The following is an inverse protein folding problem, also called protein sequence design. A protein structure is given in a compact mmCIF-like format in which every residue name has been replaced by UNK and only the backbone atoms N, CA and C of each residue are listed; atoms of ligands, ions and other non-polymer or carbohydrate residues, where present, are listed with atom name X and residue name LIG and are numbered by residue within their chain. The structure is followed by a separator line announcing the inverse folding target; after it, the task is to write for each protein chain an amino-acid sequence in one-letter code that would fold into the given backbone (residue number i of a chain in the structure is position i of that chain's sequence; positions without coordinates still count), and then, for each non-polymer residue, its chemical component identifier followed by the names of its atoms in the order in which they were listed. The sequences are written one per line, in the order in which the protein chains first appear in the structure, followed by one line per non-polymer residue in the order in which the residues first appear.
data_IF_281742129777
#
_entry.id   IF_281742129777
#
_cell.length_a   1.000
_cell.length_b   1.000
_cell.length_c   1.000
_cell.angle_alpha   90.00
_cell.angle_beta   90.00
_cell.angle_gamma   90.00
#
_symmetry.space_group_name_H-M   'P 1'
#
loop_
_entity.id
_entity.type
_entity.pdbx_description
1 polymer ?
2 polymer ?
3 non-polymer ?
4 water ?
#
loop_
_entity_poly.entity_id
_entity_poly.type
_entity_poly.pdbx_seq_one_letter_code
_entity_poly.pdbx_strand_id
1 'polydeoxyribonucleotide' '(DT)(DC)(DC)(DC)(DA)(DC)(DG)(DC)(DG)(DT)(DG)(DG)(DG)' ?
#
# COMPACT_ATOMS: atom_id res chain seq x y z
N UNK C 1 13.43 4.24 30.08
CA UNK C 1 13.36 5.65 30.42
C UNK C 1 12.34 6.34 29.52
N UNK C 2 11.43 7.09 30.13
CA UNK C 2 10.40 7.83 29.38
C UNK C 2 10.47 9.26 29.90
N UNK C 3 11.44 10.02 29.38
CA UNK C 3 11.57 11.40 29.84
C UNK C 3 10.69 12.51 29.28
N UNK C 4 9.78 12.21 28.33
CA UNK C 4 9.02 13.27 27.69
C UNK C 4 7.55 13.15 28.02
N UNK C 5 7.06 14.11 28.80
CA UNK C 5 5.68 14.13 29.31
C UNK C 5 4.69 15.03 28.63
N UNK C 6 3.50 14.50 28.39
CA UNK C 6 2.42 15.26 27.79
C UNK C 6 1.78 16.00 28.94
N UNK C 7 1.62 17.32 28.79
CA UNK C 7 1.03 18.14 29.87
C UNK C 7 -0.50 18.09 29.89
N UNK C 8 -1.10 17.42 28.91
CA UNK C 8 -2.56 17.27 28.93
C UNK C 8 -2.96 16.06 29.79
N UNK C 9 -2.40 14.88 29.48
CA UNK C 9 -2.76 13.65 30.18
C UNK C 9 -1.70 13.14 31.15
N UNK C 10 -0.51 13.74 31.09
CA UNK C 10 0.60 13.42 31.95
C UNK C 10 1.30 12.10 31.64
N UNK C 11 0.99 11.53 30.47
CA UNK C 11 1.65 10.29 30.04
C UNK C 11 3.08 10.62 29.64
N UNK C 12 4.01 9.73 29.94
CA UNK C 12 5.42 9.91 29.58
C UNK C 12 5.78 9.05 28.38
N UNK C 13 6.75 9.51 27.59
CA UNK C 13 7.14 8.76 26.39
C UNK C 13 8.65 8.65 26.31
N UNK C 14 9.10 7.59 25.67
CA UNK C 14 10.53 7.30 25.50
C UNK C 14 11.19 8.24 24.45
N UNK C 15 10.38 8.87 23.61
CA UNK C 15 10.90 9.74 22.56
C UNK C 15 10.17 11.05 22.39
N UNK C 16 10.94 12.12 22.21
CA UNK C 16 10.36 13.43 22.07
C UNK C 16 9.48 13.59 20.80
N UNK C 17 9.86 12.94 19.69
CA UNK C 17 9.06 13.07 18.47
C UNK C 17 7.74 12.33 18.65
N UNK C 18 7.75 11.26 19.46
CA UNK C 18 6.55 10.48 19.73
C UNK C 18 5.64 11.26 20.67
N UNK C 19 6.23 12.11 21.52
CA UNK C 19 5.44 12.96 22.42
C UNK C 19 4.75 13.95 21.51
N UNK C 20 5.47 14.54 20.55
CA UNK C 20 4.88 15.52 19.66
C UNK C 20 3.69 14.98 18.87
N UNK C 21 3.83 13.81 18.26
CA UNK C 21 2.69 13.26 17.53
C UNK C 21 1.54 12.85 18.49
N UNK C 22 1.87 12.31 19.66
CA UNK C 22 0.85 11.94 20.65
C UNK C 22 -0.01 13.14 21.00
N UNK C 23 0.61 14.32 21.17
CA UNK C 23 -0.14 15.53 21.55
C UNK C 23 -1.25 15.84 20.52
N UNK C 24 -1.03 15.45 19.26
CA UNK C 24 -2.04 15.68 18.21
C UNK C 24 -3.33 14.88 18.48
N UNK C 25 -3.25 13.84 19.33
CA UNK C 25 -4.46 13.08 19.70
C UNK C 25 -5.38 13.97 20.53
N UNK C 26 -4.79 14.96 21.21
CA UNK C 26 -5.58 15.87 22.01
C UNK C 26 -5.99 17.08 21.18
N UNK C 27 -5.08 17.60 20.38
CA UNK C 27 -5.35 18.79 19.62
C UNK C 27 -6.12 18.62 18.35
N UNK C 28 -6.08 17.44 17.77
CA UNK C 28 -6.77 17.23 16.51
C UNK C 28 -5.99 17.76 15.31
N UNK C 29 -4.74 18.12 15.52
CA UNK C 29 -3.92 18.64 14.44
C UNK C 29 -3.61 17.52 13.42
N UNK C 30 -3.82 17.80 12.13
CA UNK C 30 -3.51 16.87 11.05
C UNK C 30 -2.71 17.63 10.01
N UNK C 31 -1.40 17.74 10.21
CA UNK C 31 -0.56 18.47 9.27
C UNK C 31 -0.30 17.89 7.90
N UNK C 32 -0.49 16.59 7.70
CA UNK C 32 -0.14 15.97 6.40
C UNK C 32 -1.32 15.66 5.53
N UNK C 33 -1.42 16.39 4.42
CA UNK C 33 -2.52 16.23 3.46
C UNK C 33 -2.11 15.33 2.29
N UNK C 34 -2.99 14.39 1.92
CA UNK C 34 -2.73 13.54 0.77
C UNK C 34 -2.86 14.43 -0.52
N UNK C 35 -1.83 14.40 -1.37
CA UNK C 35 -1.78 15.20 -2.60
C UNK C 35 -2.77 14.77 -3.66
N UNK C 36 -3.24 13.54 -3.53
CA UNK C 36 -4.17 13.02 -4.48
C UNK C 36 -5.61 13.27 -4.10
N UNK C 37 -5.98 13.07 -2.82
CA UNK C 37 -7.37 13.29 -2.42
C UNK C 37 -7.59 14.37 -1.37
N UNK C 38 -6.51 14.86 -0.78
CA UNK C 38 -6.64 15.92 0.19
C UNK C 38 -6.94 15.51 1.62
N UNK C 39 -7.11 14.23 1.85
CA UNK C 39 -7.36 13.79 3.22
C UNK C 39 -6.14 14.17 4.09
N UNK C 40 -6.42 14.64 5.31
CA UNK C 40 -5.41 15.11 6.26
C UNK C 40 -5.11 14.06 7.31
N UNK C 41 -3.85 13.98 7.73
CA UNK C 41 -3.41 12.99 8.74
C UNK C 41 -2.51 13.63 9.78
N UNK C 42 -2.51 13.07 10.99
CA UNK C 42 -1.67 13.57 12.08
C UNK C 42 -0.18 13.31 11.88
N UNK C 43 0.15 12.23 11.17
CA UNK C 43 1.54 11.85 10.95
C UNK C 43 1.81 11.56 9.48
N UNK C 44 3.05 11.75 9.07
CA UNK C 44 3.40 11.46 7.68
C UNK C 44 3.27 9.96 7.29
N UNK C 45 3.59 9.04 8.21
CA UNK C 45 3.49 7.61 7.90
C UNK C 45 2.03 7.17 7.72
N UNK C 46 1.10 7.82 8.43
CA UNK C 46 -0.33 7.51 8.29
C UNK C 46 -0.74 7.96 6.87
N UNK C 47 -0.26 9.13 6.44
CA UNK C 47 -0.56 9.60 5.09
C UNK C 47 0.04 8.63 4.05
N UNK C 48 1.28 8.20 4.28
CA UNK C 48 1.92 7.24 3.38
C UNK C 48 1.18 5.92 3.21
N UNK C 49 0.74 5.30 4.31
CA UNK C 49 0.04 4.03 4.17
C UNK C 49 -1.26 4.29 3.40
N UNK C 50 -1.96 5.33 3.73
CA UNK C 50 -3.19 5.69 3.06
C UNK C 50 -2.94 5.86 1.53
N UNK C 51 -1.98 6.68 1.16
CA UNK C 51 -1.72 6.98 -0.24
C UNK C 51 -1.16 5.80 -1.03
N UNK C 52 -0.25 5.05 -0.42
CA UNK C 52 0.35 3.87 -1.06
C UNK C 52 -0.67 2.83 -1.55
N UNK C 53 -1.57 2.48 -0.66
CA UNK C 53 -2.54 1.44 -0.94
C UNK C 53 -3.84 1.98 -1.54
N UNK C 54 -4.32 3.13 -1.09
CA UNK C 54 -5.57 3.67 -1.62
C UNK C 54 -5.38 4.29 -2.99
N UNK C 55 -4.18 4.76 -3.30
CA UNK C 55 -3.96 5.41 -4.60
C UNK C 55 -2.88 4.80 -5.47
N UNK C 56 -1.64 4.75 -4.98
CA UNK C 56 -0.55 4.24 -5.80
C UNK C 56 -0.71 2.83 -6.30
N UNK C 57 -1.13 1.93 -5.41
CA UNK C 57 -1.32 0.52 -5.77
C UNK C 57 -2.31 0.34 -6.95
N UNK C 58 -3.56 0.84 -6.83
CA UNK C 58 -4.53 0.71 -7.94
C UNK C 58 -4.13 1.51 -9.22
N UNK C 59 -3.46 2.65 -9.06
CA UNK C 59 -3.00 3.43 -10.21
C UNK C 59 -1.99 2.61 -10.99
N UNK C 60 -1.09 1.94 -10.29
CA UNK C 60 -0.08 1.12 -10.95
C UNK C 60 -0.70 -0.16 -11.55
N UNK C 61 -1.68 -0.74 -10.85
CA UNK C 61 -2.40 -1.92 -11.37
C UNK C 61 -3.14 -1.52 -12.65
N UNK C 62 -3.84 -0.37 -12.64
CA UNK C 62 -4.53 0.13 -13.82
C UNK C 62 -3.55 0.42 -14.94
N UNK C 63 -2.39 0.97 -14.61
CA UNK C 63 -1.39 1.29 -15.61
C UNK C 63 -0.88 0.03 -16.30
N UNK C 64 -0.66 -1.02 -15.53
CA UNK C 64 -0.20 -2.28 -16.11
C UNK C 64 -1.23 -2.79 -17.12
N UNK C 65 -2.51 -2.79 -16.74
CA UNK C 65 -3.57 -3.24 -17.64
C UNK C 65 -3.63 -2.38 -18.90
N UNK C 66 -3.53 -1.07 -18.73
CA UNK C 66 -3.56 -0.14 -19.83
C UNK C 66 -2.42 -0.36 -20.80
N UNK C 67 -1.21 -0.59 -20.30
CA UNK C 67 -0.07 -0.79 -21.19
C UNK C 67 -0.14 -2.13 -21.90
N UNK C 68 -0.66 -3.15 -21.24
CA UNK C 68 -0.77 -4.47 -21.86
C UNK C 68 -1.67 -4.33 -23.07
N UNK C 69 -2.74 -3.57 -22.88
CA UNK C 69 -3.70 -3.30 -23.93
C UNK C 69 -3.10 -2.44 -25.07
N UNK C 70 -2.39 -1.36 -24.73
CA UNK C 70 -1.76 -0.49 -25.75
C UNK C 70 -0.77 -1.30 -26.54
N UNK C 71 0.00 -2.11 -25.83
CA UNK C 71 1.01 -2.93 -26.48
C UNK C 71 0.41 -3.94 -27.43
N UNK C 72 -0.77 -4.46 -27.06
CA UNK C 72 -1.48 -5.40 -27.91
C UNK C 72 -1.97 -4.68 -29.19
N UNK C 73 -2.51 -3.47 -29.06
CA UNK C 73 -2.99 -2.72 -30.21
C UNK C 73 -1.85 -2.40 -31.15
N UNK C 74 -0.72 -1.99 -30.58
CA UNK C 74 0.48 -1.66 -31.38
C UNK C 74 1.03 -2.89 -32.09
N UNK C 75 1.03 -4.01 -31.40
CA UNK C 75 1.52 -5.21 -32.02
C UNK C 75 0.63 -5.55 -33.20
N UNK C 76 -0.69 -5.41 -33.05
CA UNK C 76 -1.62 -5.69 -34.14
C UNK C 76 -1.35 -4.79 -35.31
N UNK C 77 -1.17 -3.51 -35.07
CA UNK C 77 -0.88 -2.58 -36.13
C UNK C 77 0.47 -2.86 -36.81
N UNK C 78 1.49 -3.19 -36.01
CA UNK C 78 2.83 -3.50 -36.53
C UNK C 78 2.71 -4.71 -37.46
N UNK C 79 1.95 -5.71 -37.04
CA UNK C 79 1.75 -6.91 -37.86
C UNK C 79 1.07 -6.54 -39.21
N UNK C 80 0.06 -5.69 -39.17
CA UNK C 80 -0.62 -5.28 -40.40
C UNK C 80 0.38 -4.55 -41.31
N UNK C 81 1.03 -3.51 -40.78
CA UNK C 81 1.98 -2.68 -41.51
C UNK C 81 3.08 -3.51 -42.15
N UNK C 82 3.50 -4.54 -41.44
CA UNK C 82 4.56 -5.39 -41.93
C UNK C 82 4.18 -6.04 -43.23
N UNK C 83 2.92 -6.44 -43.36
CA UNK C 83 2.49 -7.10 -44.57
C UNK C 83 2.27 -6.15 -45.72
N UNK C 84 1.75 -4.95 -45.42
CA UNK C 84 1.57 -3.92 -46.43
C UNK C 84 2.91 -3.54 -47.05
N UNK C 85 4.01 -3.66 -46.27
CA UNK C 85 5.35 -3.33 -46.79
C UNK C 85 6.27 -4.53 -47.02
N UNK C 86 5.75 -5.75 -46.84
CA UNK C 86 6.58 -6.90 -47.12
C UNK C 86 6.85 -7.83 -45.94
N UNK C 87 8.01 -7.58 -45.31
CA UNK C 87 8.54 -8.36 -44.19
C UNK C 87 7.83 -9.65 -43.90
N UNK D 1 -21.68 -1.68 25.56
CA UNK D 1 -21.17 -1.83 24.22
C UNK D 1 -19.99 -2.79 24.14
N UNK D 2 -19.49 -3.32 25.26
CA UNK D 2 -18.37 -4.26 25.20
C UNK D 2 -18.81 -5.59 25.86
N UNK D 3 -19.65 -6.38 25.17
CA UNK D 3 -20.13 -7.63 25.72
C UNK D 3 -19.24 -8.86 25.66
N UNK D 4 -18.08 -8.75 25.01
CA UNK D 4 -17.14 -9.89 24.91
C UNK D 4 -16.00 -9.75 25.92
N UNK D 5 -15.57 -10.84 26.54
CA UNK D 5 -14.49 -10.76 27.51
C UNK D 5 -13.38 -11.75 27.28
N UNK D 6 -12.13 -11.27 27.32
CA UNK D 6 -10.97 -12.13 27.16
C UNK D 6 -10.77 -12.79 28.51
N UNK D 7 -10.77 -14.12 28.54
CA UNK D 7 -10.61 -14.80 29.79
C UNK D 7 -9.17 -14.90 30.30
N UNK D 8 -8.21 -14.38 29.54
CA UNK D 8 -6.80 -14.37 29.95
C UNK D 8 -6.48 -13.08 30.71
N UNK D 9 -6.81 -11.94 30.12
CA UNK D 9 -6.54 -10.66 30.80
C UNK D 9 -7.75 -9.90 31.32
N UNK D 10 -8.95 -10.44 31.09
CA UNK D 10 -10.22 -9.86 31.53
C UNK D 10 -10.70 -8.59 30.79
N UNK D 11 -9.98 -8.21 29.73
CA UNK D 11 -10.36 -7.05 28.96
C UNK D 11 -11.68 -7.32 28.21
N UNK D 12 -12.54 -6.31 28.12
CA UNK D 12 -13.83 -6.45 27.42
C UNK D 12 -13.72 -5.83 26.04
N UNK D 13 -14.48 -6.41 25.10
CA UNK D 13 -14.47 -5.98 23.70
C UNK D 13 -15.88 -5.83 23.15
N UNK D 14 -15.98 -4.93 22.16
CA UNK D 14 -17.24 -4.68 21.50
C UNK D 14 -17.63 -5.85 20.54
N UNK D 15 -16.65 -6.54 19.98
CA UNK D 15 -16.89 -7.58 18.96
C UNK D 15 -16.19 -8.92 19.21
N UNK D 16 -16.84 -9.99 18.74
CA UNK D 16 -16.29 -11.32 18.85
C UNK D 16 -15.02 -11.53 18.01
N UNK D 17 -14.96 -10.96 16.80
CA UNK D 17 -13.82 -11.15 15.93
C UNK D 17 -12.61 -10.44 16.51
N UNK D 18 -12.85 -9.29 17.09
CA UNK D 18 -11.78 -8.49 17.72
C UNK D 18 -11.28 -9.17 18.97
N UNK D 19 -12.17 -9.84 19.70
CA UNK D 19 -11.75 -10.64 20.87
C UNK D 19 -10.84 -11.78 20.35
N UNK D 20 -11.27 -12.45 19.27
CA UNK D 20 -10.52 -13.55 18.69
C UNK D 20 -9.10 -13.15 18.29
N UNK D 21 -8.96 -12.05 17.55
CA UNK D 21 -7.61 -11.66 17.14
C UNK D 21 -6.79 -11.16 18.35
N UNK D 22 -7.48 -10.50 19.29
CA UNK D 22 -6.80 -10.04 20.51
C UNK D 22 -6.18 -11.23 21.26
N UNK D 23 -6.92 -12.34 21.37
CA UNK D 23 -6.41 -13.50 22.07
C UNK D 23 -5.10 -13.98 21.48
N UNK D 24 -4.93 -13.80 20.17
CA UNK D 24 -3.68 -14.20 19.52
C UNK D 24 -2.45 -13.46 20.08
N UNK D 25 -2.68 -12.29 20.66
CA UNK D 25 -1.59 -11.51 21.23
C UNK D 25 -1.06 -12.25 22.45
N UNK D 26 -1.92 -13.03 23.11
CA UNK D 26 -1.50 -13.79 24.30
C UNK D 26 -0.87 -15.11 23.90
N UNK D 27 -1.40 -15.75 22.88
CA UNK D 27 -0.91 -17.05 22.47
C UNK D 27 0.23 -17.02 21.48
N UNK D 28 0.46 -15.89 20.81
CA UNK D 28 1.53 -15.85 19.84
C UNK D 28 1.16 -16.45 18.48
N UNK D 29 -0.10 -16.85 18.30
CA UNK D 29 -0.54 -17.42 17.02
C UNK D 29 -0.46 -16.43 15.84
N UNK D 30 0.20 -16.84 14.76
CA UNK D 30 0.34 -16.02 13.55
C UNK D 30 -0.02 -16.87 12.36
N UNK D 31 -1.32 -16.96 12.06
CA UNK D 31 -1.81 -17.76 10.93
C UNK D 31 -1.45 -17.31 9.51
N UNK D 32 -1.13 -16.03 9.31
CA UNK D 32 -0.89 -15.49 7.98
C UNK D 32 0.54 -15.30 7.56
N UNK D 33 0.97 -16.10 6.59
CA UNK D 33 2.35 -15.99 6.11
C UNK D 33 2.36 -15.25 4.79
N UNK D 34 3.33 -14.36 4.63
CA UNK D 34 3.51 -13.61 3.39
C UNK D 34 4.08 -14.64 2.39
N UNK D 35 3.40 -14.81 1.25
CA UNK D 35 3.84 -15.80 0.26
C UNK D 35 5.13 -15.43 -0.44
N UNK D 36 5.55 -14.19 -0.29
CA UNK D 36 6.78 -13.79 -0.93
C UNK D 36 8.01 -13.99 -0.03
N UNK D 37 7.99 -13.52 1.20
CA UNK D 37 9.16 -13.68 2.05
C UNK D 37 8.92 -14.65 3.20
N UNK D 38 7.69 -15.12 3.38
CA UNK D 38 7.41 -16.07 4.44
C UNK D 38 7.18 -15.50 5.83
N UNK D 39 7.32 -14.20 6.02
CA UNK D 39 7.06 -13.62 7.34
C UNK D 39 5.63 -13.92 7.82
N UNK D 40 5.46 -14.26 9.09
CA UNK D 40 4.14 -14.57 9.66
C UNK D 40 3.49 -13.41 10.39
N UNK D 41 2.16 -13.35 10.35
CA UNK D 41 1.39 -12.27 10.97
C UNK D 41 0.18 -12.82 11.71
N UNK D 42 -0.24 -12.11 12.75
CA UNK D 42 -1.40 -12.53 13.50
C UNK D 42 -2.70 -12.30 12.73
N UNK D 43 -2.73 -11.31 11.83
CA UNK D 43 -3.95 -10.97 11.08
C UNK D 43 -3.68 -10.81 9.62
N UNK D 44 -4.70 -11.03 8.81
CA UNK D 44 -4.56 -10.93 7.35
C UNK D 44 -4.26 -9.52 6.88
N UNK D 45 -4.89 -8.52 7.53
CA UNK D 45 -4.68 -7.12 7.17
C UNK D 45 -3.23 -6.68 7.50
N UNK D 46 -2.62 -7.27 8.55
CA UNK D 46 -1.21 -6.99 8.85
C UNK D 46 -0.34 -7.56 7.72
N UNK D 47 -0.68 -8.76 7.27
CA UNK D 47 0.06 -9.38 6.19
C UNK D 47 -0.09 -8.55 4.91
N UNK D 48 -1.31 -8.07 4.65
CA UNK D 48 -1.59 -7.26 3.48
C UNK D 48 -0.79 -5.96 3.43
N UNK D 49 -0.80 -5.16 4.51
CA UNK D 49 -0.03 -3.88 4.50
C UNK D 49 1.46 -4.16 4.24
N UNK D 50 1.97 -5.24 4.82
CA UNK D 50 3.35 -5.61 4.63
C UNK D 50 3.63 -5.98 3.14
N UNK D 51 2.87 -6.95 2.65
CA UNK D 51 3.05 -7.43 1.28
C UNK D 51 2.83 -6.36 0.20
N UNK D 52 1.73 -5.60 0.33
CA UNK D 52 1.39 -4.57 -0.63
C UNK D 52 2.51 -3.58 -0.82
N UNK D 53 3.02 -3.05 0.29
CA UNK D 53 4.06 -2.02 0.22
C UNK D 53 5.46 -2.54 0.07
N UNK D 54 5.80 -3.60 0.81
CA UNK D 54 7.16 -4.14 0.74
C UNK D 54 7.45 -4.94 -0.53
N UNK D 55 6.43 -5.59 -1.09
CA UNK D 55 6.69 -6.39 -2.30
C UNK D 55 5.95 -5.96 -3.54
N UNK D 56 4.64 -5.76 -3.41
CA UNK D 56 3.83 -5.43 -4.58
C UNK D 56 4.12 -4.13 -5.30
N UNK D 57 4.21 -3.02 -4.57
CA UNK D 57 4.50 -1.76 -5.24
C UNK D 57 5.78 -1.81 -6.04
N UNK D 58 6.89 -2.32 -5.45
CA UNK D 58 8.13 -2.37 -6.24
C UNK D 58 7.93 -3.26 -7.51
N UNK D 59 7.19 -4.35 -7.34
CA UNK D 59 6.91 -5.26 -8.44
C UNK D 59 6.13 -4.57 -9.55
N UNK D 60 5.09 -3.82 -9.19
CA UNK D 60 4.29 -3.09 -10.17
C UNK D 60 5.14 -2.04 -10.89
N UNK D 61 5.98 -1.31 -10.14
CA UNK D 61 6.85 -0.30 -10.76
C UNK D 61 7.72 -0.93 -11.84
N UNK D 62 8.31 -2.08 -11.53
CA UNK D 62 9.16 -2.79 -12.47
C UNK D 62 8.38 -3.21 -13.69
N UNK D 63 7.15 -3.66 -13.45
CA UNK D 63 6.30 -4.13 -14.53
C UNK D 63 5.96 -2.97 -15.47
N UNK D 64 5.59 -1.84 -14.88
CA UNK D 64 5.26 -0.67 -15.67
C UNK D 64 6.51 -0.25 -16.49
N UNK D 65 7.68 -0.26 -15.85
CA UNK D 65 8.91 0.15 -16.55
C UNK D 65 9.14 -0.75 -17.78
N UNK D 66 9.00 -2.05 -17.56
CA UNK D 66 9.17 -3.06 -18.59
C UNK D 66 8.16 -2.84 -19.74
N UNK D 67 6.88 -2.71 -19.41
CA UNK D 67 5.84 -2.49 -20.43
C UNK D 67 6.02 -1.17 -21.18
N UNK D 68 6.48 -0.12 -20.48
CA UNK D 68 6.73 1.19 -21.09
C UNK D 68 7.85 1.08 -22.11
N UNK D 69 8.80 0.21 -21.80
CA UNK D 69 9.93 -0.03 -22.66
C UNK D 69 9.45 -0.77 -23.96
N UNK D 70 8.64 -1.82 -23.81
CA UNK D 70 8.07 -2.54 -24.97
C UNK D 70 7.20 -1.61 -25.80
N UNK D 71 6.44 -0.75 -25.13
CA UNK D 71 5.57 0.22 -25.79
C UNK D 71 6.41 1.12 -26.64
N UNK D 72 7.44 1.75 -26.03
CA UNK D 72 8.33 2.65 -26.76
C UNK D 72 8.98 2.02 -28.00
N UNK D 73 9.26 0.71 -27.96
CA UNK D 73 9.82 0.00 -29.11
C UNK D 73 8.78 -0.34 -30.18
N UNK D 74 7.53 -0.37 -29.77
CA UNK D 74 6.44 -0.68 -30.69
C UNK D 74 5.98 0.63 -31.32
N UNK D 75 5.90 1.71 -30.56
CA UNK D 75 5.50 2.99 -31.15
C UNK D 75 6.53 3.43 -32.21
N UNK D 76 7.67 2.70 -32.20
CA UNK D 76 8.83 2.86 -33.09
C UNK D 76 8.77 1.91 -34.29
N UNK D 77 8.20 0.73 -34.13
CA UNK D 77 8.14 -0.12 -35.30
C UNK D 77 7.02 0.43 -36.19
N UNK D 78 6.09 1.15 -35.56
CA UNK D 78 4.95 1.75 -36.25
C UNK D 78 5.28 3.05 -37.00
N UNK D 79 5.94 4.03 -36.36
CA UNK D 79 6.28 5.28 -37.05
C UNK D 79 7.21 4.93 -38.23
N UNK D 80 7.91 3.83 -38.05
CA UNK D 80 8.82 3.34 -39.03
C UNK D 80 8.19 2.62 -40.21
N UNK D 81 7.35 1.63 -39.94
CA UNK D 81 6.73 0.89 -41.03
C UNK D 81 5.87 1.82 -41.86
N UNK D 82 5.23 2.77 -41.21
CA UNK D 82 4.42 3.76 -41.89
C UNK D 82 5.27 4.67 -42.76
N UNK D 83 6.59 4.60 -42.60
CA UNK D 83 7.48 5.41 -43.43
C UNK D 83 7.70 4.54 -44.67
N UNK D 84 7.98 3.26 -44.46
CA UNK D 84 8.20 2.35 -45.58
C UNK D 84 6.99 2.48 -46.48
N UNK D 85 5.81 2.52 -45.88
CA UNK D 85 4.53 2.64 -46.59
C UNK D 85 4.39 3.96 -47.38
#
# INVERSE_FOLDING_TARGET
MKPFQCRICMRNFSRSDHLTTHIRTHTGEKPFACDICGRKFARSDERKRHRDIQHILPILEDKVEELLSKNYHLENEVARLKKLVGER
MKPFQCRICMRNFSRSDHLTTHIRTHTGEKPFACDICGRKFARSDERKRHRDIQHILPILEDKVEELLSKNYHLENEVARLKKLVGER
#
